data_IF_435975746569
#
_entry.id   IF_435975746569
#
_cell.length_a   1.000
_cell.length_b   1.000
_cell.length_c   1.000
_cell.angle_alpha   90.00
_cell.angle_beta   90.00
_cell.angle_gamma   90.00
#
_symmetry.space_group_name_H-M   'P 1'
#
loop_
_entity.id
_entity.type
_entity.pdbx_description
1 polymer ?
#
# COMPACT_ATOMS: atom_id res chain seq x y z
N UNK A 1 2.75 60.03 5.11
CA UNK A 1 1.58 59.43 5.40
C UNK A 1 1.27 58.99 6.73
N UNK A 2 0.40 58.95 7.82
CA UNK A 2 0.23 58.88 9.01
C UNK A 2 -0.28 57.53 9.25
N UNK A 3 0.28 56.75 10.12
CA UNK A 3 -0.29 55.25 9.92
C UNK A 3 -1.31 55.19 10.93
N UNK A 4 -2.32 55.18 10.58
CA UNK A 4 -3.30 54.61 12.03
C UNK A 4 -3.39 53.73 12.82
N UNK A 5 -2.84 54.07 13.99
CA UNK A 5 -2.64 53.13 14.97
C UNK A 5 -4.00 52.58 15.71
N UNK A 6 -4.10 51.09 15.00
CA UNK A 6 -5.38 50.74 15.21
C UNK A 6 -5.69 50.58 17.14
N UNK A 7 -6.86 51.05 17.36
CA UNK A 7 -7.51 50.58 18.66
C UNK A 7 -7.54 49.46 19.24
N UNK A 8 -7.05 48.93 20.41
CA UNK A 8 -7.65 47.91 20.99
C UNK A 8 -8.49 48.23 21.70
N UNK A 9 -9.83 47.24 21.16
CA UNK A 9 -11.28 47.70 21.79
C UNK A 9 -11.70 46.74 22.72
N UNK A 10 -10.80 45.31 23.08
CA UNK A 10 -10.97 44.31 24.03
C UNK A 10 -11.09 42.98 23.68
N UNK A 11 -10.34 42.48 24.75
CA UNK A 11 -10.36 40.74 24.69
C UNK A 11 -11.60 40.26 24.91
N UNK A 12 -11.90 39.11 24.54
CA UNK A 12 -12.96 38.21 24.36
C UNK A 12 -12.97 36.75 24.80
N UNK A 13 -13.66 36.23 25.59
CA UNK A 13 -13.34 34.41 25.69
C UNK A 13 -14.20 33.88 25.14
N UNK A 14 -14.41 32.92 24.30
CA UNK A 14 -15.26 31.87 24.03
C UNK A 14 -15.29 30.65 24.76
N UNK A 15 -16.28 31.09 25.04
CA UNK A 15 -16.83 29.58 26.39
C UNK A 15 -17.63 28.55 25.21
N UNK A 16 -17.09 27.36 24.94
CA UNK A 16 -17.28 26.17 24.10
C UNK A 16 -18.17 25.50 25.27
N UNK A 17 -19.31 25.09 24.97
CA UNK A 17 -20.00 24.12 25.63
C UNK A 17 -19.23 22.34 25.25
N UNK A 18 -19.00 22.13 25.86
CA UNK A 18 -17.72 20.89 26.09
C UNK A 18 -18.55 19.36 26.06
N UNK A 19 -19.93 19.68 26.30
CA UNK A 19 -20.83 18.20 26.52
C UNK A 19 -21.18 18.14 24.56
N UNK A 20 -21.74 19.46 24.39
CA UNK A 20 -22.18 19.59 22.83
C UNK A 20 -21.43 19.51 21.53
N UNK A 21 -20.15 19.97 22.23
CA UNK A 21 -18.84 19.93 21.17
C UNK A 21 -18.18 18.55 21.01
N UNK A 22 -18.63 17.74 22.19
CA UNK A 22 -17.94 16.00 22.08
C UNK A 22 -18.98 15.69 21.28
N UNK A 23 -20.35 15.76 21.81
CA UNK A 23 -21.37 15.11 21.11
C UNK A 23 -21.24 15.68 18.95
N UNK A 24 -20.81 16.73 19.74
CA UNK A 24 -20.75 17.06 17.56
C UNK A 24 -19.64 16.52 16.90
N UNK A 25 -18.67 16.29 17.72
CA UNK A 25 -17.12 15.47 17.69
C UNK A 25 -17.43 14.29 17.07
N UNK A 26 -18.35 13.39 18.02
CA UNK A 26 -19.07 11.80 18.01
C UNK A 26 -19.67 11.81 16.85
N UNK A 27 -20.32 12.70 15.97
CA UNK A 27 -21.26 12.26 15.48
C UNK A 27 -20.63 12.58 13.94
N UNK A 28 -19.60 13.89 13.90
CA UNK A 28 -18.61 13.85 12.81
C UNK A 28 -17.22 13.23 12.36
N UNK A 29 -16.47 12.20 13.75
CA UNK A 29 -15.67 11.36 13.54
C UNK A 29 -15.87 10.02 12.96
N UNK A 30 -14.79 9.72 11.96
CA UNK A 30 -14.73 8.58 11.60
C UNK A 30 -16.02 7.70 11.24
N UNK A 31 -15.88 6.88 9.76
CA UNK A 31 -16.98 6.18 9.53
C UNK A 31 -17.34 4.88 10.35
N UNK A 32 -18.68 3.98 10.52
CA UNK A 32 -18.75 3.00 10.92
C UNK A 32 -17.06 1.84 10.82
N UNK A 33 -16.53 1.85 9.60
CA UNK A 33 -15.49 0.95 9.62
C UNK A 33 -13.93 1.30 9.96
N UNK A 34 -14.10 2.61 10.27
CA UNK A 34 -12.95 3.13 11.43
C UNK A 34 -13.31 3.26 12.64
N UNK A 35 -13.88 2.45 13.33
CA UNK A 35 -13.97 2.11 14.91
C UNK A 35 -12.92 2.22 15.34
N UNK A 36 -11.95 1.41 14.81
CA UNK A 36 -10.41 1.14 15.58
C UNK A 36 -9.46 1.24 14.88
N UNK A 37 -9.42 2.35 13.84
CA UNK A 37 -8.36 2.72 13.26
C UNK A 37 -7.87 3.73 14.40
N UNK A 38 -8.37 4.39 15.51
CA UNK A 38 -7.87 5.35 16.37
C UNK A 38 -6.82 4.47 17.43
N UNK A 39 -7.52 3.36 18.02
CA UNK A 39 -7.14 2.21 18.99
C UNK A 39 -5.63 1.49 18.33
N UNK A 40 -5.78 1.60 16.94
CA UNK A 40 -4.30 1.07 16.68
C UNK A 40 -3.22 1.69 16.35
N UNK A 41 -3.97 3.03 16.15
CA UNK A 41 -2.66 4.01 16.52
C UNK A 41 -2.22 4.68 17.89
N UNK A 42 -3.54 4.67 18.62
CA UNK A 42 -2.59 4.63 20.01
C UNK A 42 -2.02 3.70 20.75
N UNK A 43 -2.47 2.26 20.03
CA UNK A 43 -1.54 1.26 20.44
C UNK A 43 0.04 1.80 19.62
N UNK A 44 0.36 2.06 18.35
CA UNK A 44 1.27 3.16 17.90
C UNK A 44 2.32 3.61 18.82
N UNK A 45 1.53 4.69 18.82
CA UNK A 45 2.25 5.78 19.81
C UNK A 45 2.58 5.59 21.13
N UNK A 46 1.94 4.17 21.66
CA UNK A 46 2.35 3.95 23.26
C UNK A 46 2.94 2.70 22.64
N UNK A 47 4.12 2.58 21.80
CA UNK A 47 4.95 1.28 21.78
C UNK A 47 4.57 -0.01 21.56
N UNK A 48 3.20 -0.29 21.68
CA UNK A 48 2.77 -1.61 21.80
C UNK A 48 3.38 -2.45 20.68
N UNK A 49 3.72 -3.76 21.46
CA UNK A 49 3.56 -4.79 20.48
C UNK A 49 2.62 -5.31 20.02
N UNK A 50 1.31 -5.64 20.51
CA UNK A 50 0.58 -5.96 20.22
C UNK A 50 -0.93 -5.55 20.38
N UNK A 51 -1.58 -5.43 19.65
CA UNK A 51 -3.31 -4.89 19.90
C UNK A 51 -4.38 -6.46 19.92
N UNK A 52 -5.27 -6.38 20.19
CA UNK A 52 -6.32 -7.67 20.42
C UNK A 52 -7.75 -7.02 20.58
N UNK A 53 -7.98 -7.33 19.55
CA UNK A 53 -10.20 -6.33 19.57
C UNK A 53 -10.76 -8.14 19.64
N UNK A 54 -11.46 -8.61 20.68
CA UNK A 54 -12.21 -9.37 20.60
C UNK A 54 -13.85 -9.13 20.64
N UNK A 55 -14.63 -9.86 19.78
CA UNK A 55 -15.86 -9.77 19.73
C UNK A 55 -16.47 -10.98 19.94
N UNK A 56 -17.37 -10.80 21.34
CA UNK A 56 -17.66 -12.15 22.14
C UNK A 56 -19.37 -11.95 22.50
N UNK A 57 -20.45 -12.63 21.42
CA UNK A 57 -21.43 -12.49 21.89
C UNK A 57 -21.98 -10.64 21.83
N UNK A 58 -21.95 -10.12 22.94
CA UNK A 58 -22.56 -8.74 23.03
C UNK A 58 -21.40 -8.43 23.80
N UNK A 59 -19.97 -9.21 24.13
CA UNK A 59 -19.08 -8.45 24.62
C UNK A 59 -17.99 -7.91 23.54
N UNK A 60 -17.63 -6.43 23.60
CA UNK A 60 -16.64 -6.25 23.12
C UNK A 60 -15.68 -5.73 23.79
N UNK A 61 -14.00 -6.23 23.63
CA UNK A 61 -12.49 -6.14 24.57
C UNK A 61 -11.97 -5.42 23.30
N UNK A 62 -10.89 -4.32 23.30
CA UNK A 62 -10.23 -3.94 22.87
C UNK A 62 -9.14 -3.92 23.95
N UNK A 63 -7.64 -4.36 23.56
CA UNK A 63 -6.53 -4.72 24.96
C UNK A 63 -5.65 -4.19 23.95
N UNK A 64 -3.83 -3.41 24.80
CA UNK A 64 -2.88 -3.31 24.02
C UNK A 64 -1.83 -2.82 24.94
N UNK A 65 -0.86 -3.58 24.84
CA UNK A 65 0.25 -2.98 25.84
C UNK A 65 1.09 -2.29 25.07
N UNK A 66 2.04 -1.92 26.28
CA UNK A 66 3.20 -0.97 26.00
C UNK A 66 3.05 0.66 27.12
N UNK A 67 3.12 1.82 26.61
CA UNK A 67 3.12 2.58 27.82
C UNK A 67 1.34 3.02 28.16
N UNK A 68 1.14 2.73 29.17
CA UNK A 68 -0.22 2.85 29.91
C UNK A 68 -0.51 4.36 30.01
N UNK A 69 -1.82 5.06 30.74
CA UNK A 69 -2.06 6.21 31.27
C UNK A 69 -2.15 6.19 32.19
N UNK A 70 -2.05 7.46 32.86
CA UNK A 70 -2.40 7.99 34.36
C UNK A 70 -3.75 7.94 34.82
N UNK A 71 -3.83 7.80 36.09
CA UNK A 71 -4.97 7.88 36.35
C UNK A 71 -5.43 9.68 36.09
N UNK A 72 -4.55 10.69 36.09
CA UNK A 72 -5.38 12.08 35.94
C UNK A 72 -5.49 12.26 34.20
N UNK A 73 -4.81 11.17 33.15
CA UNK A 73 -4.87 11.06 31.41
C UNK A 73 -6.04 10.60 31.19
N UNK A 74 -6.61 9.64 32.26
CA UNK A 74 -8.02 8.90 32.42
C UNK A 74 -9.16 9.32 32.63
N UNK A 75 -8.99 10.46 33.90
CA UNK A 75 -10.20 11.02 34.98
C UNK A 75 -10.69 12.26 33.59
N UNK A 76 -9.94 12.87 32.63
CA UNK A 76 -10.05 13.45 31.38
C UNK A 76 -9.82 12.97 30.34
N UNK A 77 -9.86 12.12 29.47
CA UNK A 77 -9.04 11.57 28.49
C UNK A 77 -9.29 12.76 27.41
N UNK A 78 -10.30 13.22 26.99
CA UNK A 78 -11.11 14.16 25.97
C UNK A 78 -10.92 15.53 25.91
N UNK A 79 -9.41 16.03 27.38
CA UNK A 79 -8.73 16.70 27.25
C UNK A 79 -7.87 17.88 25.96
N UNK A 80 -7.29 16.63 25.78
CA UNK A 80 -6.57 16.10 24.29
C UNK A 80 -7.12 16.94 23.27
N UNK A 81 -8.43 17.00 22.67
CA UNK A 81 -9.49 16.92 22.06
C UNK A 81 -9.56 18.93 21.78
N UNK A 82 -9.26 19.33 22.77
CA UNK A 82 -10.00 20.84 23.32
C UNK A 82 -8.48 22.08 23.40
N UNK A 83 -7.32 20.91 24.15
CA UNK A 83 -6.50 22.37 24.42
C UNK A 83 -5.38 22.07 23.17
N UNK A 84 -5.32 23.33 22.66
CA UNK A 84 -4.03 23.12 21.58
C UNK A 84 -2.50 22.77 22.36
N UNK A 85 -2.35 22.43 23.20
CA UNK A 85 -0.51 22.90 24.36
C UNK A 85 -0.58 21.58 24.87
N UNK A 86 0.60 21.04 24.28
CA UNK A 86 1.07 19.78 24.60
C UNK A 86 1.24 18.61 25.35
N UNK A 87 -0.66 18.80 24.84
CA UNK A 87 -0.87 16.83 25.04
C UNK A 87 -0.75 16.14 24.08
N UNK A 88 0.12 14.85 25.09
CA UNK A 88 0.31 13.46 24.29
C UNK A 88 -0.32 13.30 22.75
N UNK A 89 0.06 13.22 21.63
CA UNK A 89 -0.74 12.63 20.19
C UNK A 89 -1.39 11.57 20.91
N UNK A 90 -0.74 10.60 21.87
CA UNK A 90 -1.57 9.20 21.88
C UNK A 90 -2.66 9.02 22.77
N UNK A 91 -2.55 10.12 23.59
CA UNK A 91 -3.58 10.86 24.00
C UNK A 91 -5.05 11.16 23.25
N UNK A 92 -4.93 12.10 22.26
CA UNK A 92 -5.66 12.28 21.15
C UNK A 92 -6.48 11.19 20.84
N UNK A 93 -5.34 9.89 20.46
CA UNK A 93 -5.78 9.14 19.77
C UNK A 93 -6.91 7.96 20.66
N UNK A 94 -6.46 8.08 21.62
CA UNK A 94 -7.46 7.47 22.47
C UNK A 94 -8.67 8.19 23.31
N UNK A 95 -8.65 9.37 22.95
CA UNK A 95 -10.19 10.26 22.98
C UNK A 95 -11.04 10.05 22.00
N UNK A 96 -10.20 10.07 20.46
CA UNK A 96 -10.94 9.20 19.49
C UNK A 96 -11.62 7.97 19.18
N UNK A 97 -11.09 7.35 20.08
CA UNK A 97 -11.32 6.05 20.09
C UNK A 97 -12.21 5.53 20.60
N UNK A 98 -12.48 6.35 22.29
CA UNK A 98 -13.35 6.67 22.93
C UNK A 98 -14.69 7.09 22.23
N UNK A 99 -14.54 7.97 21.47
CA UNK A 99 -15.54 8.79 20.85
C UNK A 99 -16.06 7.78 19.97
N UNK A 100 -15.58 7.09 19.30
CA UNK A 100 -16.00 6.16 18.34
C UNK A 100 -16.87 5.36 19.11
N UNK A 101 -16.48 4.84 20.17
CA UNK A 101 -16.81 3.59 21.51
C UNK A 101 -18.55 4.52 21.62
N UNK A 102 -18.79 5.80 21.93
CA UNK A 102 -19.53 6.42 22.22
C UNK A 102 -20.76 6.10 21.58
N UNK A 103 -20.66 5.96 20.58
CA UNK A 103 -21.50 5.99 19.59
C UNK A 103 -22.02 4.57 19.50
N UNK A 104 -21.96 3.84 19.76
CA UNK A 104 -22.08 2.45 19.91
C UNK A 104 -23.30 2.20 21.20
N UNK A 105 -24.70 1.64 20.96
CA UNK A 105 -25.24 1.77 21.83
C UNK A 105 -24.73 0.61 23.07
N UNK A 106 -24.38 1.04 23.88
CA UNK A 106 -23.44 0.23 25.05
C UNK A 106 -24.58 0.03 26.55
N UNK A 107 -24.76 -0.79 26.87
CA UNK A 107 -25.03 -1.08 28.23
C UNK A 107 -24.23 -0.81 29.69
N UNK A 108 -22.69 -1.38 29.82
CA UNK A 108 -22.17 -0.75 30.27
C UNK A 108 -20.45 -0.26 29.39
N UNK A 109 -19.66 -0.07 29.98
CA UNK A 109 -18.22 0.62 29.74
C UNK A 109 -16.86 0.46 30.67
N UNK A 110 -16.01 -0.33 30.23
CA UNK A 110 -14.85 -0.52 31.69
C UNK A 110 -13.50 -0.09 30.82
N UNK A 111 -12.92 0.94 31.55
CA UNK A 111 -11.73 0.96 30.89
C UNK A 111 -10.25 1.35 31.83
N UNK A 112 -9.84 0.14 31.86
CA UNK A 112 -8.80 0.22 32.22
C UNK A 112 -6.95 0.68 31.73
N UNK A 113 -6.18 1.29 32.45
CA UNK A 113 -4.23 1.19 31.96
C UNK A 113 -3.94 1.54 33.42
N UNK A 114 -2.54 0.92 33.08
CA UNK A 114 -1.52 0.54 33.81
C UNK A 114 -0.10 0.66 33.33
N UNK A 115 1.05 1.18 34.34
CA UNK A 115 2.21 1.12 33.61
C UNK A 115 2.94 0.10 33.84
N UNK A 116 2.51 -0.97 35.01
CA UNK A 116 3.10 -1.82 35.27
C UNK A 116 3.44 -1.90 36.90
N UNK A 117 2.84 -0.67 37.47
CA UNK A 117 3.27 -0.31 38.88
C UNK A 117 1.86 0.37 39.51
N UNK A 118 1.51 1.12 38.69
CA UNK A 118 0.17 1.92 38.68
C UNK A 118 -0.72 1.78 37.66
N UNK A 119 -2.25 2.14 37.76
CA UNK A 119 -2.60 2.06 36.94
C UNK A 119 -4.40 2.35 37.64
N UNK A 120 -4.92 3.03 36.79
CA UNK A 120 -6.43 3.09 37.21
C UNK A 120 -7.42 2.39 36.32
N UNK A 121 -9.02 2.02 36.99
CA UNK A 121 -10.00 1.14 36.51
C UNK A 121 -11.12 2.40 36.17
N UNK A 122 -11.82 2.44 35.44
CA UNK A 122 -13.22 3.40 35.18
C UNK A 122 -13.97 2.51 34.65
N UNK A 123 -15.53 2.92 35.42
CA UNK A 123 -16.34 2.38 34.71
C UNK A 123 -17.80 3.38 34.92
N UNK A 124 -18.85 3.18 33.85
CA UNK A 124 -19.77 3.77 33.33
C UNK A 124 -20.47 3.23 32.66
N UNK A 125 -22.00 3.94 33.00
CA UNK A 125 -22.79 2.92 31.60
C UNK A 125 -22.41 4.05 30.26
N UNK A 126 -22.01 4.91 30.00
CA UNK A 126 -21.14 5.48 29.23
C UNK A 126 -19.96 6.21 29.29
N UNK A 127 -19.54 7.04 28.74
CA UNK A 127 -17.97 7.97 28.63
C UNK A 127 -18.38 8.98 30.20
N UNK A 128 -19.19 9.76 29.68
CA UNK A 128 -19.89 11.01 30.61
C UNK A 128 -20.12 10.11 31.90
N UNK A 129 -20.32 9.09 32.21
CA UNK A 129 -20.46 8.71 33.63
C UNK A 129 -19.43 7.22 33.92
N UNK A 130 -18.39 7.73 33.24
CA UNK A 130 -17.10 7.01 33.87
C UNK A 130 -16.66 7.20 35.16
N UNK A 131 -16.53 6.62 36.09
CA UNK A 131 -16.11 7.00 37.78
C UNK A 131 -14.57 6.11 37.86
N UNK A 132 -13.88 6.56 38.58
CA UNK A 132 -12.86 6.03 38.89
C UNK A 132 -13.22 4.64 40.26
N UNK A 133 -12.95 3.11 39.88
CA UNK A 133 -13.00 2.29 41.05
C UNK A 133 -11.94 2.40 41.37
N UNK A 134 -12.31 1.53 42.88
CA UNK A 134 -10.85 1.22 43.62
C UNK A 134 -9.78 0.56 43.36
N UNK A 135 -10.51 -0.74 42.66
CA UNK A 135 -9.62 -1.61 41.92
C UNK A 135 -8.30 -0.90 41.40
N UNK A 136 -7.25 -1.61 42.14
CA UNK A 136 -6.10 -1.41 40.76
C UNK A 136 -5.59 -2.30 39.31
N UNK A 137 -5.36 -1.34 38.49
CA UNK A 137 -4.99 -2.35 37.33
C UNK A 137 -3.75 -2.34 37.38
N UNK A 138 -2.78 -2.90 37.81
CA UNK A 138 -1.51 -3.00 37.59
C UNK A 138 -0.59 -3.81 36.12
N UNK A 139 -1.43 -4.44 34.83
CA UNK A 139 -0.43 -4.84 33.67
C UNK A 139 -0.56 -3.21 33.32
N UNK A 140 0.75 -3.36 32.46
CA UNK A 140 1.56 -2.29 31.80
C UNK A 140 0.64 -2.63 30.28
N UNK A 141 -0.25 -2.40 30.30
CA UNK A 141 -1.41 -2.55 29.22
C UNK A 141 -2.78 -1.26 29.17
N UNK A 142 -2.77 -0.94 28.20
CA UNK A 142 -4.29 -0.32 28.25
C UNK A 142 -5.86 -1.33 27.55
N UNK A 143 -6.76 -1.59 28.49
CA UNK A 143 -7.83 -2.34 27.69
C UNK A 143 -9.65 -1.51 27.89
N UNK A 144 -10.61 -1.29 26.94
CA UNK A 144 -11.24 -1.18 26.93
C UNK A 144 -12.64 -2.68 27.21
N UNK A 145 -13.35 -2.78 28.10
CA UNK A 145 -14.58 -3.53 27.72
C UNK A 145 -15.85 -3.30 27.98
N UNK A 146 -16.53 -3.91 27.05
CA UNK A 146 -17.63 -2.90 26.38
C UNK A 146 -18.73 -3.86 26.39
N UNK A 147 -20.27 -4.02 27.14
CA UNK A 147 -20.94 -4.74 26.67
C UNK A 147 -22.01 -4.14 25.99
N UNK A 148 -22.22 -4.49 24.63
CA UNK A 148 -23.04 -3.96 24.01
C UNK A 148 -24.57 -4.74 24.01
N UNK A 149 -25.82 -3.57 23.40
CA UNK A 149 -26.66 -3.64 22.87
C UNK A 149 -27.01 -4.87 22.24
N UNK A 150 -27.79 -5.60 21.46
CA UNK A 150 -27.61 -6.23 20.26
C UNK A 150 -27.62 -5.85 19.03
N UNK A 151 -28.26 -4.85 18.53
CA UNK A 151 -27.96 -4.05 17.25
C UNK A 151 -26.49 -3.76 16.79
N UNK A 152 -26.02 -3.22 17.95
CA UNK A 152 -24.34 -2.82 17.91
C UNK A 152 -23.34 -4.02 17.10
N UNK A 153 -23.56 -5.29 17.51
CA UNK A 153 -23.05 -6.10 17.39
C UNK A 153 -22.30 -6.41 15.95
N UNK A 154 -22.95 -6.12 15.20
CA UNK A 154 -22.78 -6.88 13.56
C UNK A 154 -21.88 -5.42 13.13
N UNK A 155 -22.27 -3.99 13.42
CA UNK A 155 -21.41 -3.04 13.16
C UNK A 155 -20.10 -3.05 13.47
N UNK A 156 -19.60 -3.77 14.99
CA UNK A 156 -18.22 -4.01 15.27
C UNK A 156 -17.63 -4.94 14.95
N UNK A 157 -18.17 -6.02 14.40
CA UNK A 157 -17.63 -7.15 13.42
C UNK A 157 -17.15 -6.76 12.49
N UNK A 158 -18.20 -5.85 11.65
CA UNK A 158 -17.78 -4.97 10.17
C UNK A 158 -16.51 -4.48 10.63
N UNK A 159 -16.47 -3.78 11.35
CA UNK A 159 -15.69 -2.52 11.48
C UNK A 159 -14.12 -3.28 11.61
N UNK A 160 -14.39 -4.39 12.76
CA UNK A 160 -13.10 -5.14 13.20
C UNK A 160 -12.83 -6.29 11.50
N UNK A 161 -13.36 -6.60 10.48
CA UNK A 161 -12.72 -7.08 9.36
C UNK A 161 -12.42 -5.93 8.36
N UNK A 162 -12.75 -4.69 8.78
CA UNK A 162 -12.62 -3.42 7.65
C UNK A 162 -10.87 -3.09 8.17
N UNK A 163 -10.51 -4.00 9.25
CA UNK A 163 -8.92 -3.30 9.83
C UNK A 163 -8.27 -3.66 9.56
N UNK A 164 -8.04 -5.31 8.28
CA UNK A 164 -6.90 -5.86 7.59
C UNK A 164 -6.20 -4.84 6.46
N UNK A 165 -7.40 -4.53 5.37
CA UNK A 165 -7.30 -3.17 4.62
C UNK A 165 -6.78 -2.23 5.56
N UNK A 166 -6.37 -1.56 6.48
CA UNK A 166 -5.82 -0.48 6.99
C UNK A 166 -4.52 -0.72 7.37
N UNK A 167 -4.23 -1.79 7.64
CA UNK A 167 -3.03 -1.94 7.97
C UNK A 167 -1.51 -1.99 7.22
N UNK A 168 -0.64 -1.02 7.25
CA UNK A 168 0.34 -1.07 6.12
C UNK A 168 1.51 -0.61 6.68
N UNK A 169 2.07 -0.35 7.73
CA UNK A 169 3.45 0.24 8.24
C UNK A 169 3.70 -0.01 9.88
N UNK A 170 2.64 -0.64 10.42
CA UNK A 170 2.57 -0.85 11.71
C UNK A 170 3.58 -1.46 12.39
N UNK A 171 4.04 -1.25 13.70
CA UNK A 171 4.72 -2.34 14.26
C UNK A 171 4.13 -3.36 15.01
N UNK A 172 3.15 -3.03 15.44
CA UNK A 172 2.15 -3.41 16.40
C UNK A 172 1.09 -4.54 15.95
N UNK A 173 1.69 -6.23 15.85
CA UNK A 173 1.15 -7.55 15.44
C UNK A 173 -1.05 -7.00 16.21
N UNK A 174 -1.43 -6.78 15.23
CA UNK A 174 -2.84 -6.79 15.72
C UNK A 174 -3.88 -7.93 15.19
N UNK A 175 -4.34 -8.31 16.44
CA UNK A 175 -5.35 -9.37 16.38
C UNK A 175 -6.83 -9.29 16.00
N UNK A 176 -7.81 -9.96 15.80
CA UNK A 176 -9.29 -9.80 15.96
C UNK A 176 -9.28 -11.12 15.77
N UNK A 177 -10.55 -11.94 17.50
CA UNK A 177 -10.85 -12.61 17.43
C UNK A 177 -10.07 -13.83 17.56
N UNK A 178 -8.55 -13.36 18.11
CA UNK A 178 -7.78 -14.20 17.96
C UNK A 178 -6.80 -14.76 16.50
N UNK A 179 -7.11 -14.52 15.39
CA UNK A 179 -6.61 -13.97 14.30
C UNK A 179 -5.53 -13.22 13.65
N UNK A 180 -3.97 -13.24 14.00
CA UNK A 180 -3.88 -11.93 14.02
C UNK A 180 -3.29 -11.50 12.58
N UNK A 181 -3.68 -10.37 12.14
CA UNK A 181 -3.97 -9.66 10.74
C UNK A 181 -2.97 -9.66 10.31
N UNK A 182 -2.25 -9.89 8.87
CA UNK A 182 -1.29 -9.70 8.12
C UNK A 182 -1.17 -7.93 8.13
N UNK A 183 -0.22 -7.10 8.55
CA UNK A 183 -0.30 -5.83 7.73
C UNK A 183 0.45 -6.31 6.72
N UNK A 184 0.51 -5.35 5.32
CA UNK A 184 0.68 -5.55 4.44
C UNK A 184 2.15 -4.95 4.19
N UNK A 185 2.90 -6.11 3.96
CA UNK A 185 4.73 -6.17 3.80
C UNK A 185 4.72 -5.27 2.46
N UNK A 186 5.41 -4.26 2.75
CA UNK A 186 5.15 -3.27 1.65
C UNK A 186 6.63 -3.30 1.52
N UNK A 187 7.28 -4.32 -0.09
CA UNK A 187 9.01 -3.85 -0.52
C UNK A 187 9.19 -2.97 -1.69
N UNK A 188 9.53 -1.72 -1.31
CA UNK A 188 9.55 -0.53 -1.97
C UNK A 188 11.03 -0.32 -2.13
N UNK A 189 11.30 1.18 -2.82
CA UNK A 189 12.30 1.65 -2.86
C UNK A 189 11.77 3.08 -1.32
N UNK A 190 12.56 2.90 -0.62
CA UNK A 190 12.67 4.32 0.86
C UNK A 190 12.84 5.41 -0.05
N UNK A 191 12.49 6.20 0.28
CA UNK A 191 12.81 7.82 0.02
C UNK A 191 12.46 8.72 1.25
N UNK A 192 12.94 9.71 1.24
CA UNK A 192 12.90 10.67 2.52
C UNK A 192 12.64 12.02 1.39
N UNK A 193 11.31 12.83 2.00
CA UNK A 193 10.46 13.99 1.32
C UNK A 193 10.26 14.65 2.17
N UNK A 194 11.11 15.96 2.25
CA UNK A 194 10.59 17.09 3.35
C UNK A 194 10.25 16.45 4.31
N UNK A 195 10.45 15.74 5.60
CA UNK A 195 10.70 15.13 6.64
C UNK A 195 9.48 13.86 6.39
N UNK A 196 8.71 13.89 5.61
CA UNK A 196 8.00 12.25 5.10
C UNK A 196 8.84 11.35 4.65
N UNK A 197 8.37 10.29 4.72
CA UNK A 197 8.94 9.17 4.20
C UNK A 197 8.10 8.50 3.01
N UNK A 198 8.69 7.92 1.95
CA UNK A 198 7.96 7.67 0.78
C UNK A 198 8.51 6.14 0.52
N UNK A 199 7.34 5.16 0.09
CA UNK A 199 7.87 3.82 -0.49
C UNK A 199 7.08 3.75 -1.56
N UNK A 200 7.97 3.37 -2.63
CA UNK A 200 7.37 3.44 -4.09
C UNK A 200 7.71 2.18 -4.50
N UNK A 201 6.45 1.98 -4.96
CA UNK A 201 6.20 -0.21 -5.78
C UNK A 201 5.70 0.37 -7.02
N UNK A 202 5.96 -0.72 -7.89
CA UNK A 202 5.60 -0.93 -9.15
C UNK A 202 4.23 -1.46 -8.52
N UNK A 203 2.81 -0.85 -9.58
CA UNK A 203 1.40 -1.01 -9.15
C UNK A 203 1.71 -2.87 -9.89
N UNK A 204 0.86 -3.26 -9.01
CA UNK A 204 0.65 -4.64 -9.47
C UNK A 204 -0.51 -4.83 -10.82
N UNK A 205 -1.31 -4.10 -10.61
CA UNK A 205 -1.79 -3.65 -12.30
C UNK A 205 -1.16 -2.63 -12.85
N UNK A 206 0.32 -3.12 -14.02
CA UNK A 206 1.12 -2.00 -14.56
C UNK A 206 -0.03 -1.28 -15.23
N UNK A 207 -1.57 -1.65 -16.25
CA UNK A 207 -2.11 -0.71 -17.01
C UNK A 207 -3.32 -0.22 -16.40
N UNK A 208 -3.30 0.15 -14.89
CA UNK A 208 -4.40 1.44 -14.76
C UNK A 208 -3.41 2.41 -15.17
N UNK A 209 -4.63 3.50 -15.17
CA UNK A 209 -4.28 4.64 -15.98
C UNK A 209 -3.56 5.58 -14.84
N UNK A 210 -4.09 5.53 -13.10
CA UNK A 210 -3.59 6.32 -12.40
C UNK A 210 -2.79 5.59 -10.85
N UNK A 211 -2.19 6.27 -10.39
CA UNK A 211 -1.24 5.75 -9.47
C UNK A 211 -1.94 5.85 -8.12
N UNK A 212 -1.41 5.03 -7.05
CA UNK A 212 -2.09 4.90 -5.77
C UNK A 212 -1.70 5.42 -4.92
N UNK A 213 -1.33 6.37 -4.49
CA UNK A 213 -0.65 6.70 -2.83
C UNK A 213 -1.78 7.08 -1.83
N UNK A 214 -0.95 6.00 -0.92
CA UNK A 214 -1.60 5.88 0.66
C UNK A 214 -1.14 6.69 1.26
N UNK A 215 -1.80 7.38 2.19
CA UNK A 215 -1.59 8.21 3.15
C UNK A 215 -1.57 7.75 4.30
N UNK A 216 -0.56 7.19 5.46
CA UNK A 216 0.05 6.29 6.18
C UNK A 216 0.18 7.35 7.38
N UNK A 217 -0.79 7.38 8.83
CA UNK A 217 -0.81 8.02 9.78
C UNK A 217 -0.66 6.84 11.17
N UNK A 218 0.40 7.11 11.52
CA UNK A 218 0.71 6.20 12.87
C UNK A 218 0.23 5.08 12.44
N UNK A 219 1.40 4.24 11.34
CA UNK A 219 1.24 3.03 11.27
C UNK A 219 -0.43 3.10 10.27
N UNK A 220 -1.19 3.73 10.35
CA UNK A 220 -2.45 2.98 9.90
C UNK A 220 -2.97 4.22 8.53
N UNK A 221 -3.17 3.41 7.51
CA UNK A 221 -3.81 4.07 6.23
C UNK A 221 -5.15 5.01 6.34
N UNK A 222 -4.90 6.38 6.40
CA UNK A 222 -5.49 7.22 6.80
C UNK A 222 -6.63 7.20 5.23
N UNK A 223 -5.65 7.57 4.15
CA UNK A 223 -6.70 8.07 2.50
C UNK A 223 -5.41 6.97 1.60
N UNK A 224 -6.46 6.80 0.58
CA UNK A 224 -5.62 6.86 -0.70
C UNK A 224 -6.38 7.81 -1.61
N UNK A 225 -5.34 8.60 -2.74
CA UNK A 225 -5.82 9.20 -3.21
C UNK A 225 -4.85 8.74 -4.78
N UNK A 226 -5.39 9.06 -5.60
CA UNK A 226 -5.25 9.00 -7.81
C UNK A 226 -4.69 9.89 -7.61
N UNK A 227 -2.87 9.34 -8.17
CA UNK A 227 -2.13 10.84 -8.75
C UNK A 227 -1.38 10.30 -10.29
N UNK A 228 -1.37 11.12 -11.37
CA UNK A 228 -1.03 10.96 -12.39
C UNK A 228 0.07 10.09 -12.71
N UNK A 229 0.30 9.60 -13.60
CA UNK A 229 0.94 8.45 -13.28
C UNK A 229 2.34 9.27 -14.77
N UNK A 230 3.04 9.76 -14.50
CA UNK A 230 4.07 10.27 -16.05
C UNK A 230 4.77 9.24 -15.87
N UNK A 231 5.65 8.63 -15.41
CA UNK A 231 6.26 7.51 -15.39
C UNK A 231 5.73 5.85 -15.37
N UNK A 232 4.73 5.69 -15.74
CA UNK A 232 4.42 4.49 -14.82
C UNK A 232 3.30 4.36 -13.84
N UNK A 233 2.17 3.27 -13.96
CA UNK A 233 1.29 3.91 -12.38
C UNK A 233 1.73 3.34 -11.22
N UNK A 234 2.78 3.52 -10.37
CA UNK A 234 3.10 3.39 -8.68
C UNK A 234 2.06 3.31 -7.70
N UNK A 235 2.27 1.76 -7.12
CA UNK A 235 1.76 1.57 -5.83
C UNK A 235 2.87 2.47 -4.43
N UNK A 236 2.12 3.63 -3.95
CA UNK A 236 2.96 4.80 -3.09
C UNK A 236 2.25 4.48 -1.78
N UNK A 237 3.67 4.93 -0.73
CA UNK A 237 3.10 5.07 0.29
C UNK A 237 3.59 6.05 0.80
N UNK A 238 3.00 7.29 1.29
CA UNK A 238 3.00 8.13 1.90
C UNK A 238 3.70 8.23 3.61
N UNK A 239 4.25 8.32 4.98
CA UNK A 239 3.97 8.22 5.67
C UNK A 239 5.12 9.30 6.59
N UNK A 240 4.97 9.71 7.96
CA UNK A 240 5.50 11.04 8.70
C UNK A 240 4.53 11.31 10.09
N UNK A 241 5.17 11.81 10.94
CA UNK A 241 4.56 12.41 11.82
C UNK A 241 3.48 13.55 11.25
N UNK A 242 4.36 14.67 10.75
CA UNK A 242 3.87 15.63 10.30
C UNK A 242 2.59 15.83 9.25
N UNK A 243 2.30 14.66 9.22
CA UNK A 243 0.78 14.10 8.70
C UNK A 243 -0.47 14.62 8.89
N UNK A 244 -0.74 16.10 8.66
CA UNK A 244 -2.33 16.20 9.24
C UNK A 244 -3.19 15.78 9.02
N UNK A 245 -3.75 15.06 10.31
CA UNK A 245 -5.57 14.77 10.02
C UNK A 245 -6.31 15.87 9.85
N UNK A 246 -7.35 15.69 9.44
CA UNK A 246 -8.58 16.60 9.15
C UNK A 246 -8.96 16.55 10.75
N UNK A 247 -10.40 16.89 10.87
CA UNK A 247 -11.32 17.09 12.17
C UNK A 247 -11.67 15.81 12.52
N UNK A 248 -11.93 14.97 11.62
CA UNK A 248 -12.72 13.65 11.45
C UNK A 248 -11.44 12.67 11.73
N UNK A 249 -10.52 13.12 12.10
CA UNK A 249 -9.40 11.60 12.34
C UNK A 249 -8.99 10.87 11.41
N UNK A 250 -9.82 10.64 10.50
CA UNK A 250 -9.75 10.11 9.11
C UNK A 250 -8.99 10.13 7.83
N UNK A 251 -8.52 11.40 7.30
CA UNK A 251 -7.82 11.84 6.09
C UNK A 251 -6.72 12.89 6.61
N UNK A 252 -6.15 12.80 5.64
CA UNK A 252 -5.12 13.86 5.80
C UNK A 252 -5.63 15.15 4.93
N UNK A 253 -5.59 16.23 5.66
CA UNK A 253 -5.98 17.77 5.60
C UNK A 253 -4.98 18.00 4.33
N UNK A 254 -5.44 17.81 2.51
CA UNK A 254 -5.02 18.39 1.45
C UNK A 254 -4.61 19.87 1.61
N UNK A 255 -3.66 20.29 1.33
CA UNK A 255 -3.18 21.63 1.51
C UNK A 255 -1.38 21.95 1.36
N UNK A 256 -0.70 23.08 1.95
CA UNK A 256 0.57 23.59 1.82
C UNK A 256 1.55 22.41 2.65
N UNK A 257 0.65 21.66 3.26
CA UNK A 257 1.64 20.37 4.22
C UNK A 257 1.95 19.44 2.87
N UNK A 258 0.67 19.29 2.34
CA UNK A 258 1.15 18.06 1.41
C UNK A 258 1.40 18.20 -0.17
N UNK A 259 1.33 19.43 -0.43
CA UNK A 259 1.69 19.68 -2.10
C UNK A 259 2.97 19.58 -1.86
N UNK A 260 4.19 20.19 -1.34
CA UNK A 260 5.46 20.24 -1.41
C UNK A 260 6.03 17.99 -1.58
N UNK A 261 5.27 17.72 -0.70
CA UNK A 261 5.74 16.07 -0.76
C UNK A 261 4.93 14.95 -2.00
N UNK A 262 4.28 16.12 -2.28
CA UNK A 262 3.56 15.51 -3.72
C UNK A 262 4.45 16.00 -4.57
N UNK A 263 5.45 16.79 -5.11
CA UNK A 263 5.30 17.45 -6.03
C UNK A 263 7.54 16.99 -6.11
N UNK A 264 7.91 16.26 -5.11
CA UNK A 264 9.11 15.74 -4.61
C UNK A 264 8.49 14.03 -4.72
N UNK A 265 7.23 14.08 -4.54
CA UNK A 265 7.23 12.31 -4.61
C UNK A 265 7.22 12.32 -6.48
N UNK A 266 6.56 13.11 -7.23
CA UNK A 266 6.78 13.06 -8.99
C UNK A 266 7.82 13.02 -9.60
N UNK A 267 8.79 13.62 -8.80
CA UNK A 267 10.52 13.82 -8.82
C UNK A 267 10.87 12.42 -8.28
N UNK A 268 10.66 11.37 -7.03
CA UNK A 268 11.23 10.66 -7.15
C UNK A 268 10.45 9.01 -7.57
N UNK A 269 9.14 9.33 -8.91
CA UNK A 269 8.35 8.35 -9.41
C UNK A 269 9.41 8.31 -10.78
N UNK A 270 10.25 9.04 -11.39
CA UNK A 270 10.96 9.46 -12.28
C UNK A 270 12.10 8.54 -12.16
N UNK A 271 12.56 9.17 -10.75
CA UNK A 271 13.91 8.47 -10.29
C UNK A 271 14.05 6.84 -10.18
N UNK A 272 12.67 6.23 -9.38
CA UNK A 272 12.18 5.32 -9.54
C UNK A 272 12.07 4.14 -11.01
N UNK A 273 11.39 4.69 -11.85
CA UNK A 273 11.12 3.77 -13.16
C UNK A 273 13.13 3.78 -13.71
N UNK A 274 13.79 5.05 -13.76
CA UNK A 274 15.17 4.96 -13.52
C UNK A 274 16.38 3.73 -12.95
N UNK A 275 15.59 3.71 -11.58
CA UNK A 275 16.35 2.69 -10.90
C UNK A 275 15.51 1.35 -11.47
N UNK A 276 14.30 1.28 -11.75
CA UNK A 276 13.87 -0.13 -11.96
C UNK A 276 14.18 -0.72 -13.35
N UNK A 277 14.77 0.02 -14.39
CA UNK A 277 15.25 0.18 -15.49
C UNK A 277 16.63 -0.50 -15.61
N UNK A 278 17.80 0.22 -14.82
CA UNK A 278 18.91 -0.08 -14.26
C UNK A 278 18.72 -1.79 -13.54
N UNK A 279 17.77 -2.19 -12.65
CA UNK A 279 17.64 -3.03 -12.00
C UNK A 279 17.14 -4.38 -13.10
N UNK A 280 16.39 -4.26 -13.99
CA UNK A 280 16.23 -5.00 -14.92
C UNK A 280 17.11 -5.04 -15.91
N UNK A 281 17.43 -4.38 -16.45
CA UNK A 281 18.94 -4.53 -17.19
C UNK A 281 20.04 -5.46 -16.44
N UNK A 282 20.62 -5.22 -15.47
CA UNK A 282 21.51 -5.84 -14.64
C UNK A 282 21.15 -7.08 -14.16
N UNK A 283 19.59 -7.86 -14.13
CA UNK A 283 18.89 -8.78 -13.55
C UNK A 283 19.04 -9.85 -14.76
N UNK A 284 18.87 -9.29 -16.09
CA UNK A 284 18.19 -9.75 -17.53
C UNK A 284 18.75 -10.94 -17.64
N UNK A 285 20.30 -11.17 -17.62
CA UNK A 285 21.24 -12.18 -17.89
C UNK A 285 20.89 -13.55 -16.94
N UNK A 286 20.25 -13.18 -15.56
CA UNK A 286 19.70 -14.27 -14.55
C UNK A 286 18.00 -14.63 -14.97
N UNK A 287 17.44 -13.50 -15.16
CA UNK A 287 16.13 -13.99 -15.59
C UNK A 287 15.97 -14.91 -16.77
N UNK A 288 17.20 -14.39 -17.85
CA UNK A 288 17.31 -15.28 -19.20
C UNK A 288 17.98 -16.65 -18.69
N UNK A 289 18.66 -17.44 -17.86
CA UNK A 289 18.99 -18.42 -17.44
C UNK A 289 17.91 -19.30 -16.41
N UNK A 290 17.33 -18.52 -15.88
CA UNK A 290 16.12 -19.43 -15.15
C UNK A 290 14.72 -19.95 -16.22
N UNK A 291 14.73 -19.02 -17.42
CA UNK A 291 13.63 -19.10 -18.18
C UNK A 291 14.12 -20.57 -19.26
N UNK A 292 15.42 -21.03 -19.15
CA UNK A 292 15.78 -22.03 -20.07
C UNK A 292 15.34 -23.12 -19.53
N UNK A 293 15.08 -23.22 -18.22
CA UNK A 293 14.22 -24.17 -17.01
C UNK A 293 12.91 -24.20 -17.42
N UNK A 294 12.44 -25.22 -18.53
CA UNK A 294 11.10 -25.54 -18.69
C UNK A 294 10.23 -25.22 -17.46
N UNK A 295 9.85 -25.68 -16.19
CA UNK A 295 9.34 -25.53 -14.97
C UNK A 295 8.92 -24.47 -14.71
N UNK A 296 9.63 -23.45 -14.78
CA UNK A 296 9.55 -21.91 -13.94
C UNK A 296 8.94 -21.14 -15.46
N UNK A 297 8.69 -21.74 -16.53
CA UNK A 297 8.18 -21.00 -18.00
C UNK A 297 6.65 -20.43 -17.63
N UNK A 298 6.20 -21.28 -16.82
CA UNK A 298 4.57 -21.00 -16.79
C UNK A 298 4.43 -19.84 -15.74
N UNK A 299 5.61 -19.31 -14.67
CA UNK A 299 5.33 -18.37 -14.11
C UNK A 299 5.86 -16.82 -14.39
N UNK A 300 6.54 -16.71 -15.42
CA UNK A 300 7.03 -15.97 -16.68
C UNK A 300 5.54 -16.11 -17.43
N UNK A 301 4.93 -16.68 -18.00
CA UNK A 301 3.38 -16.65 -18.50
C UNK A 301 2.45 -16.17 -17.35
N UNK A 302 2.55 -15.86 -16.14
CA UNK A 302 1.54 -15.09 -15.11
C UNK A 302 0.67 -16.64 -15.04
N UNK A 303 1.09 -17.43 -15.27
CA UNK A 303 0.01 -19.00 -14.87
C UNK A 303 0.25 -18.77 -13.36
N UNK A 304 -0.97 -17.88 -12.49
CA UNK A 304 -0.73 -18.10 -11.43
C UNK A 304 -0.96 -19.94 -11.08
N UNK A 305 0.20 -20.62 -10.45
CA UNK A 305 0.22 -21.71 -10.13
C UNK A 305 -0.91 -21.99 -9.34
N UNK A 306 -2.09 -23.00 -9.61
CA UNK A 306 -3.38 -23.12 -8.63
C UNK A 306 -2.49 -23.28 -7.39
N UNK A 307 -2.49 -22.59 -6.36
CA UNK A 307 -2.28 -22.62 -4.94
C UNK A 307 -1.50 -23.44 -4.46
N UNK A 308 -0.20 -23.78 -5.01
CA UNK A 308 -0.06 -25.44 -4.94
C UNK A 308 -0.72 -25.99 -3.61
N UNK A 309 -1.50 -27.05 -3.64
CA UNK A 309 -1.82 -28.66 -2.78
C UNK A 309 0.16 -28.92 -2.54
N UNK A 310 0.78 -28.18 -1.87
CA UNK A 310 1.77 -29.18 -1.29
C UNK A 310 1.26 -29.89 -0.97
N UNK A 311 2.14 -31.42 -1.17
CA UNK A 311 1.22 -32.78 -0.65
C UNK A 311 1.81 -32.44 0.94
N UNK A 312 1.49 -33.17 1.48
CA UNK A 312 1.76 -32.92 2.97
C UNK A 312 3.56 -33.16 2.95
N UNK A 313 3.84 -34.28 2.11
CA UNK A 313 5.38 -34.98 2.10
C UNK A 313 6.03 -33.60 1.65
N UNK A 314 5.44 -32.61 0.57
CA UNK A 314 6.56 -31.72 0.83
C UNK A 314 6.85 -30.73 1.12
N UNK A 315 5.92 -30.55 2.28
CA UNK A 315 5.31 -29.40 3.07
C UNK A 315 6.39 -30.12 4.45
N UNK A 316 6.48 -31.49 4.39
CA UNK A 316 7.53 -31.72 5.66
C UNK A 316 9.06 -32.17 5.52
N UNK A 317 9.38 -32.13 4.10
CA UNK A 317 10.62 -32.06 3.18
C UNK A 317 10.89 -30.78 3.49
N UNK A 318 10.72 -29.83 3.04
CA UNK A 318 10.37 -28.04 2.85
C UNK A 318 10.74 -27.51 4.54
N UNK A 319 10.08 -28.23 5.44
CA UNK A 319 10.56 -27.89 7.29
C UNK A 319 11.59 -28.88 7.82
N UNK A 320 12.09 -29.72 7.25
CA UNK A 320 13.24 -30.52 7.13
C UNK A 320 14.57 -30.04 6.31
N UNK A 321 14.19 -29.24 5.82
CA UNK A 321 15.70 -28.45 4.91
C UNK A 321 15.76 -29.52 3.74
N UNK A 322 15.68 -30.46 3.50
CA UNK A 322 15.74 -31.40 2.45
C UNK A 322 15.41 -31.41 1.39
N UNK A 323 14.09 -30.80 1.34
CA UNK A 323 13.22 -30.46 -0.20
C UNK A 323 14.40 -29.69 -0.86
N UNK A 324 14.26 -30.36 -2.25
CA UNK A 324 14.28 -29.39 -3.66
C UNK A 324 14.08 -28.52 -3.88
N UNK A 325 12.76 -27.97 -2.95
CA UNK A 325 12.08 -27.00 -2.83
C UNK A 325 12.63 -25.69 -2.70
N UNK A 326 13.32 -25.81 -1.92
CA UNK A 326 14.10 -24.29 -1.45
C UNK A 326 14.97 -23.49 -2.63
N UNK A 327 15.53 -24.31 -3.11
CA UNK A 327 16.08 -23.50 -4.83
C UNK A 327 15.08 -23.34 -5.66
N UNK A 328 14.10 -24.01 -5.84
CA UNK A 328 12.73 -23.53 -6.68
C UNK A 328 12.07 -22.61 -6.41
N UNK A 329 11.60 -22.59 -5.36
CA UNK A 329 10.85 -21.31 -4.13
C UNK A 329 11.90 -20.05 -4.16
N UNK A 330 12.79 -19.69 -4.09
CA UNK A 330 13.78 -18.78 -4.17
C UNK A 330 14.09 -18.70 -5.84
N UNK A 331 14.22 -19.18 -6.98
CA UNK A 331 14.16 -19.12 -8.16
C UNK A 331 13.17 -18.32 -8.80
N UNK A 332 11.78 -19.10 -8.27
CA UNK A 332 10.31 -18.56 -7.97
C UNK A 332 9.90 -16.92 -8.34
N UNK A 333 10.46 -16.90 -6.94
CA UNK A 333 10.35 -16.23 -6.68
C UNK A 333 11.08 -14.65 -6.86
N UNK A 334 12.52 -14.72 -7.45
CA UNK A 334 13.46 -13.76 -8.11
C UNK A 334 12.68 -13.90 -9.95
N UNK A 335 11.83 -14.65 -10.48
CA UNK A 335 11.51 -14.67 -11.61
C UNK A 335 9.96 -14.10 -11.41
N UNK A 336 9.29 -13.96 -10.47
CA UNK A 336 8.24 -13.42 -10.42
C UNK A 336 8.41 -11.91 -10.29
N UNK A 337 9.30 -11.26 -9.30
CA UNK A 337 9.41 -10.14 -9.10
C UNK A 337 10.23 -9.82 -10.68
N UNK A 338 10.70 -10.19 -11.28
CA UNK A 338 11.38 -9.86 -12.77
C UNK A 338 9.99 -9.80 -13.63
N UNK A 339 9.19 -10.48 -13.81
CA UNK A 339 7.98 -11.01 -14.15
C UNK A 339 6.59 -9.58 -14.10
N UNK A 340 7.06 -9.08 -12.61
CA UNK A 340 5.95 -8.10 -12.20
C UNK A 340 6.44 -6.66 -12.90
N UNK A 341 8.49 -6.60 -12.41
CA UNK A 341 9.28 -5.59 -12.73
C UNK A 341 9.51 -5.29 -14.60
N UNK A 342 8.98 -6.24 -15.62
CA UNK A 342 9.62 -6.27 -16.60
C UNK A 342 7.70 -5.89 -17.03
N UNK A 343 6.88 -6.40 -17.12
CA UNK A 343 5.33 -6.30 -16.81
C UNK A 343 4.91 -4.34 -17.01
N UNK A 344 5.59 -3.76 -15.52
CA UNK A 344 5.38 -2.43 -14.82
C UNK A 344 6.30 -1.54 -15.82
N UNK A 345 7.77 -2.38 -16.35
CA UNK A 345 8.52 -1.18 -17.67
C UNK A 345 7.68 -0.88 -18.57
N UNK A 346 7.12 -2.21 -19.34
CA UNK A 346 6.50 -2.39 -20.46
C UNK A 346 5.23 -0.98 -20.34
N UNK A 347 4.33 -1.05 -19.48
CA UNK A 347 3.38 -0.08 -19.38
C UNK A 347 3.79 1.15 -18.93
N UNK A 348 5.57 1.25 -18.00
CA UNK A 348 6.03 2.96 -18.19
C UNK A 348 6.23 3.53 -19.39
N UNK A 349 6.68 2.33 -20.36
CA UNK A 349 7.23 2.91 -21.58
C UNK A 349 5.32 2.81 -22.45
N UNK A 350 4.96 2.08 -22.29
CA UNK A 350 3.88 2.83 -23.29
C UNK A 350 2.98 4.47 -23.31
N UNK A 351 3.28 4.74 -24.27
CA UNK A 351 2.35 6.27 -24.34
C UNK A 351 3.32 7.22 -24.32
N UNK A 352 4.29 6.93 -23.48
CA UNK A 352 5.38 7.65 -22.95
C UNK A 352 6.88 8.17 -23.65
N UNK A 353 6.82 7.04 -24.17
CA UNK A 353 8.04 7.09 -25.51
C UNK A 353 7.53 7.17 -26.68
N UNK A 354 7.82 8.44 -27.32
CA UNK A 354 7.63 8.78 -28.69
C UNK A 354 8.59 8.27 -30.02
N UNK A 355 9.65 8.77 -29.39
CA UNK A 355 11.09 9.37 -30.61
C UNK A 355 12.84 9.21 -29.38
N UNK A 356 13.12 8.44 -29.65
CA UNK A 356 14.74 8.08 -29.23
C UNK A 356 15.65 8.93 -29.57
N UNK A 357 15.47 9.82 -30.69
CA UNK A 357 16.76 10.92 -30.89
C UNK A 357 16.18 12.18 -30.21
N UNK A 358 14.71 11.94 -29.98
CA UNK A 358 14.19 13.17 -29.07
C UNK A 358 14.56 13.41 -27.62
N UNK A 359 14.61 12.01 -27.02
CA UNK A 359 14.36 11.65 -25.76
C UNK A 359 16.03 11.22 -25.15
N UNK A 360 16.94 10.88 -26.01
CA UNK A 360 18.48 10.38 -25.51
C UNK A 360 19.00 11.71 -24.44
N UNK A 361 18.44 12.76 -24.43
CA UNK A 361 19.45 13.25 -23.45
C UNK A 361 19.03 13.41 -22.21
N UNK A 362 17.17 13.18 -21.78
CA UNK A 362 17.05 12.26 -20.41
C UNK A 362 17.56 11.14 -20.37
N UNK A 363 18.12 10.93 -19.20
CA UNK A 363 18.78 9.68 -18.60
C UNK A 363 18.04 8.72 -18.44
N UNK A 364 16.77 9.23 -17.79
CA UNK A 364 15.55 7.80 -17.76
C UNK A 364 15.14 7.86 -18.88
N UNK A 365 14.24 8.29 -20.11
CA UNK A 365 14.05 7.75 -21.03
C UNK A 365 14.75 7.31 -21.63
N UNK A 366 16.02 7.48 -21.65
CA UNK A 366 17.28 6.65 -22.34
C UNK A 366 17.43 4.92 -22.01
N UNK A 367 17.40 4.99 -20.64
CA UNK A 367 17.37 4.17 -19.60
C UNK A 367 15.92 3.28 -19.85
N UNK A 368 14.94 3.60 -20.03
CA UNK A 368 13.59 2.76 -20.44
C UNK A 368 13.33 2.72 -22.04
N UNK A 369 13.83 3.11 -23.33
CA UNK A 369 14.10 2.54 -24.38
C UNK A 369 15.30 1.46 -24.62
N UNK A 370 16.28 1.34 -23.64
CA UNK A 370 17.39 0.36 -23.81
C UNK A 370 17.03 -0.77 -22.36
N UNK A 371 16.02 -0.48 -21.94
CA UNK A 371 16.24 -1.84 -20.70
C UNK A 371 15.74 -3.12 -21.56
N UNK A 372 15.92 -4.50 -21.00
CA UNK A 372 15.74 -5.62 -22.04
C UNK A 372 14.18 -6.01 -21.36
N UNK A 373 13.04 -5.72 -22.00
CA UNK A 373 11.54 -5.84 -21.99
C UNK A 373 11.26 -7.04 -22.84
N UNK A 374 11.79 -7.65 -23.83
CA UNK A 374 11.22 -8.80 -24.69
C UNK A 374 12.17 -9.81 -24.60
N UNK A 375 11.77 -11.14 -24.48
CA UNK A 375 13.09 -11.83 -24.67
C UNK A 375 12.63 -13.01 -25.93
N UNK A 376 13.88 -12.81 -26.81
CA UNK A 376 14.01 -13.58 -28.19
C UNK A 376 13.86 -15.39 -27.95
N UNK A 377 13.64 -16.47 -29.41
CA UNK A 377 13.33 -17.65 -29.16
C UNK A 377 14.79 -17.76 -29.55
N UNK A 378 15.96 -17.13 -29.49
CA UNK A 378 17.65 -17.32 -29.29
C UNK A 378 17.62 -16.89 -27.85
N UNK A 379 17.08 -16.52 -27.16
CA UNK A 379 17.43 -16.37 -25.62
C UNK A 379 17.74 -15.00 -25.21
N UNK A 380 17.90 -14.60 -26.60
CA UNK A 380 18.40 -13.04 -25.82
C UNK A 380 17.24 -11.72 -25.62
N UNK A 381 17.51 -10.73 -25.30
CA UNK A 381 16.46 -9.99 -25.06
C UNK A 381 16.57 -8.74 -26.07
N UNK A 382 15.43 -7.93 -26.84
CA UNK A 382 15.11 -6.84 -26.77
C UNK A 382 14.62 -5.96 -26.48
N UNK A 383 15.64 -4.24 -26.15
CA UNK A 383 14.85 -3.45 -25.45
C UNK A 383 14.12 -2.88 -26.77
N UNK A 384 12.75 -1.80 -25.96
CA UNK A 384 12.31 -0.82 -26.48
C UNK A 384 12.98 -0.51 -28.18
N UNK A 385 13.76 -0.17 -27.73
CA UNK A 385 14.38 0.51 -29.36
C UNK A 385 14.84 -0.14 -30.71
N UNK A 386 15.83 -1.49 -29.36
CA UNK A 386 15.54 -3.01 -30.33
C UNK A 386 14.43 -2.89 -31.07
N UNK A 387 13.22 -3.35 -30.73
CA UNK A 387 12.34 -3.57 -31.04
C UNK A 387 11.47 -2.61 -32.11
N UNK A 388 11.95 -1.70 -32.15
CA UNK A 388 11.36 -0.20 -33.12
C UNK A 388 12.37 -0.46 -34.20
N UNK A 389 13.78 -0.87 -33.63
CA UNK A 389 14.45 -0.84 -35.16
C UNK A 389 14.23 -1.78 -35.84
N UNK A 390 14.17 -2.84 -35.41
CA UNK A 390 14.03 -4.02 -35.60
C UNK A 390 12.52 -4.09 -36.34
N UNK A 391 11.54 -3.59 -36.12
CA UNK A 391 10.22 -3.48 -36.92
C UNK A 391 10.52 -2.43 -38.04
N UNK A 392 11.64 -1.41 -37.96
CA UNK A 392 11.73 -0.36 -39.40
C UNK A 392 12.52 -1.27 -40.12
N UNK A 393 13.13 -2.40 -39.70
CA UNK A 393 13.81 -3.34 -41.03
C UNK A 393 13.13 -3.92 -41.40
N UNK A 394 11.67 -4.89 -40.80
CA UNK A 394 11.34 -5.95 -41.16
C UNK A 394 10.00 -5.63 -41.71
N UNK A 395 9.53 -4.38 -41.63
CA UNK A 395 8.30 -3.57 -42.15
C UNK A 395 6.67 -4.83 -41.70
N UNK A 396 6.99 -6.14 -41.24
CA UNK A 396 5.49 -6.19 -40.70
C UNK A 396 5.83 -7.45 -39.60
N UNK A 397 5.12 -6.77 -38.59
CA UNK A 397 5.16 -8.01 -37.59
C UNK A 397 3.61 -8.97 -37.09
N UNK A 398 3.91 -10.17 -37.56
CA UNK A 398 2.97 -11.12 -37.28
C UNK A 398 2.76 -11.52 -35.75
N UNK A 399 1.64 -11.73 -35.19
CA UNK A 399 1.43 -12.28 -33.88
C UNK A 399 0.60 -13.25 -33.76
N UNK A 400 0.90 -14.54 -33.42
CA UNK A 400 0.35 -16.09 -33.12
C UNK A 400 0.28 -16.49 -31.57
N UNK A 401 -1.11 -16.96 -31.45
CA UNK A 401 -1.04 -17.18 -29.84
C UNK A 401 -0.91 -18.82 -30.04
N UNK A 402 0.00 -18.82 -29.22
CA UNK A 402 0.21 -20.34 -28.74
C UNK A 402 -0.60 -21.04 -27.92
N UNK A 403 -0.61 -22.41 -28.62
CA UNK A 403 -1.40 -23.14 -26.97
C UNK A 403 -0.61 -22.83 -25.90
N UNK A 404 -1.41 -22.21 -24.41
CA UNK A 404 -1.08 -22.02 -23.39
C UNK A 404 -1.05 -20.47 -23.00
N UNK A 405 -2.04 -19.45 -23.96
CA UNK A 405 -2.17 -18.37 -23.89
C UNK A 405 -0.27 -17.36 -24.07
N UNK A 406 0.25 -18.41 -24.26
CA UNK A 406 1.67 -17.42 -24.65
C UNK A 406 1.57 -16.99 -26.01
N UNK A 407 2.09 -15.84 -26.57
CA UNK A 407 2.27 -15.06 -27.90
C UNK A 407 3.61 -15.26 -28.22
N UNK A 408 3.88 -15.95 -29.54
CA UNK A 408 4.98 -15.63 -30.56
C UNK A 408 5.19 -14.25 -30.95
N UNK A 409 5.75 -13.35 -31.26
CA UNK A 409 6.09 -12.20 -32.85
C UNK A 409 6.96 -12.73 -33.94
N UNK A 410 6.08 -12.69 -34.59
CA UNK A 410 7.31 -13.26 -35.81
C UNK A 410 7.73 -11.79 -36.67
N UNK A 411 8.96 -11.23 -36.90
CA UNK A 411 9.18 -10.40 -37.66
C UNK A 411 9.26 -10.85 -39.08
N UNK A 412 8.71 -9.98 -40.09
CA UNK A 412 8.56 -10.59 -41.45
C UNK A 412 9.42 -9.73 -42.81
N UNK A 413 10.72 -9.95 -43.12
CA UNK A 413 10.87 -9.08 -44.12
C UNK A 413 10.05 -9.45 -44.98
N UNK A 414 10.09 -7.67 -45.62
CA UNK A 414 9.31 -7.42 -46.85
C UNK A 414 10.37 -7.65 -48.29
N UNK A 415 11.38 -8.49 -48.55
CA UNK A 415 12.09 -8.20 -49.52
C UNK A 415 11.00 -7.93 -50.73
N UNK A 416 11.52 -6.45 -51.29
CA UNK A 416 11.02 -6.33 -52.38
C UNK A 416 11.72 -6.95 -53.71
N UNK A 417 10.35 -7.75 -53.74
CA UNK A 417 9.95 -8.53 -55.07
C UNK A 417 10.66 -10.35 -55.04
N UNK A 418 10.86 -10.92 -53.96
CA UNK A 418 11.52 -11.84 -53.56
C UNK A 418 10.26 -12.77 -52.44
N UNK A 419 10.27 -14.17 -52.87
CA UNK A 419 9.32 -14.97 -51.77
C UNK A 419 9.71 -14.80 -49.94
N UNK A 420 8.95 -14.50 -49.54
CA UNK A 420 9.34 -13.78 -48.13
C UNK A 420 9.67 -14.67 -47.46
N UNK A 421 10.96 -14.58 -46.94
CA UNK A 421 11.51 -15.64 -45.58
C UNK A 421 11.20 -15.60 -44.44
N UNK A 422 10.53 -16.26 -43.20
CA UNK A 422 10.51 -16.27 -42.35
C UNK A 422 11.55 -15.86 -41.50
N UNK A 423 12.30 -14.80 -41.27
CA UNK A 423 13.45 -14.94 -40.15
C UNK A 423 13.13 -15.53 -39.02
N UNK A 424 13.82 -17.18 -38.80
CA UNK A 424 14.03 -17.98 -38.25
C UNK A 424 14.94 -17.77 -36.99
N UNK A 425 15.41 -16.68 -37.01
CA UNK A 425 16.68 -16.41 -35.69
C UNK A 425 15.63 -15.39 -35.21
N UNK A 426 14.68 -14.42 -35.27
CA UNK A 426 14.46 -13.13 -34.84
C UNK A 426 12.60 -13.28 -34.20
N UNK A 427 12.36 -14.07 -33.79
CA UNK A 427 10.96 -15.06 -33.25
C UNK A 427 11.46 -14.20 -31.65
N UNK A 428 10.53 -13.11 -31.12
CA UNK A 428 10.02 -12.45 -29.87
C UNK A 428 8.89 -13.41 -29.14
N UNK A 429 9.66 -14.35 -28.05
CA UNK A 429 8.71 -15.18 -26.97
C UNK A 429 8.26 -14.08 -26.22
N UNK A 430 7.00 -14.25 -26.06
CA UNK A 430 6.55 -13.14 -25.00
C UNK A 430 5.55 -13.80 -24.00
N UNK A 431 5.74 -14.17 -23.05
CA UNK A 431 4.63 -14.19 -21.95
C UNK A 431 3.72 -13.04 -22.06
N UNK A 432 2.90 -12.90 -22.24
CA UNK A 432 1.40 -12.25 -22.19
C UNK A 432 0.88 -12.38 -20.61
N UNK A 433 0.54 -11.38 -19.76
CA UNK A 433 -0.91 -11.41 -19.37
C UNK A 433 -1.86 -11.35 -19.77
N UNK A 434 -3.39 -11.84 -19.91
CA UNK A 434 -4.60 -11.64 -20.85
C UNK A 434 -4.54 -10.26 -21.19
N UNK A 435 -3.91 -8.88 -20.78
CA UNK A 435 -4.03 -7.97 -21.69
C UNK A 435 -3.26 -7.43 -22.25
N UNK A 436 -2.22 -8.19 -22.28
CA UNK A 436 -0.46 -7.26 -22.62
C UNK A 436 -0.84 -7.36 -24.47
N UNK A 437 -1.68 -8.31 -25.04
CA UNK A 437 -1.85 -7.86 -26.87
C UNK A 437 -2.18 -6.43 -27.11
N UNK A 438 -2.90 -6.24 -26.33
CA UNK A 438 -3.60 -4.52 -26.63
C UNK A 438 -3.06 -3.47 -26.20
N UNK A 439 -1.65 -4.09 -25.04
CA UNK A 439 -0.22 -3.33 -24.97
C UNK A 439 0.65 -3.42 -25.68
N UNK A 440 1.25 -4.73 -26.64
CA UNK A 440 1.95 -4.78 -27.82
C UNK A 440 1.77 -4.33 -29.13
N UNK A 441 0.27 -4.26 -29.41
CA UNK A 441 -0.21 -3.42 -30.33
C UNK A 441 0.22 -2.25 -30.08
N UNK A 442 -0.21 -1.37 -28.98
CA UNK A 442 -0.30 -0.30 -28.60
C UNK A 442 1.30 0.16 -28.43
N UNK A 443 2.44 -0.93 -28.31
CA UNK A 443 3.63 -0.27 -27.97
C UNK A 443 4.87 -0.46 -29.71
N UNK A 444 3.61 -1.21 -30.12
CA UNK A 444 4.29 -1.14 -31.53
C UNK A 444 3.46 -0.62 -32.86
N UNK A 445 2.42 0.06 -32.75
CA UNK A 445 1.12 0.98 -33.46
C UNK A 445 1.04 -0.36 -34.38
N UNK A 446 -0.33 0.47 -34.81
CA UNK A 446 -1.91 -0.49 -35.28
C UNK A 446 -1.11 -1.02 -36.38
N UNK A 447 -0.30 -0.50 -37.61
CA UNK A 447 -0.17 -0.81 -39.17
C UNK A 447 0.60 -2.16 -38.87
N UNK A 448 1.11 -2.35 -38.06
CA UNK A 448 2.27 -3.67 -38.21
C UNK A 448 1.97 -4.91 -37.32
N UNK A 449 0.20 -4.81 -36.94
CA UNK A 449 -0.39 -6.38 -35.86
C UNK A 449 -1.10 -7.00 -37.07
N UNK A 450 -0.50 -8.10 -37.96
CA UNK A 450 -1.75 -8.89 -37.77
C UNK A 450 -2.09 -10.11 -37.20
N UNK A 451 -3.15 -10.54 -36.62
CA UNK A 451 -3.49 -11.42 -36.43
C UNK A 451 -3.22 -12.90 -37.27
N UNK A 452 -2.51 -13.81 -36.66
CA UNK A 452 -2.85 -15.16 -37.24
C UNK A 452 -3.99 -16.12 -36.75
N UNK A 453 -4.70 -16.29 -37.73
CA UNK A 453 -5.30 -17.38 -37.09
C UNK A 453 -5.05 -18.53 -36.39
#
# INVERSE_FOLDING_TARGET
MAEEEGTFVGGGRLRVDRKAALAKLAAFQLGERDLFVPWVRCAELSGAKRLDVSVTGRSLRVEFDGAGFTADELADPFQALFDDSDAPRRLGQLAAALLGVSRLPVKTLRLCSGDGKRGAVFAGKDLEALTPLPELWTPAATALSVELKAGAVVDVERAALALEGRLVLGKTAVSVNGKVLEAERVRGGLYELGGLRALLLAAEDPFREMSRLRLVVDGVAAQTIELATPWGPVDAVLTGPDLPLDASLSRVVEGKALAPALEALHAKMRDFAGSMAKVQAREATQTRRLLLDSSLRGVWGGEARPASRKGPLEAFLDRLGLGRGVGLARDESILEEAVLRTRWLRAACKGRLVDYEKEDDDPVRKALWNVPLFLTAAGGWFSRRGLKECISQCGTVYLSKNQGGVFTAYLHQTAAGRKSAMLRGDQVVWAPAPRDLDDLVALMGEPYVTPLD
#
